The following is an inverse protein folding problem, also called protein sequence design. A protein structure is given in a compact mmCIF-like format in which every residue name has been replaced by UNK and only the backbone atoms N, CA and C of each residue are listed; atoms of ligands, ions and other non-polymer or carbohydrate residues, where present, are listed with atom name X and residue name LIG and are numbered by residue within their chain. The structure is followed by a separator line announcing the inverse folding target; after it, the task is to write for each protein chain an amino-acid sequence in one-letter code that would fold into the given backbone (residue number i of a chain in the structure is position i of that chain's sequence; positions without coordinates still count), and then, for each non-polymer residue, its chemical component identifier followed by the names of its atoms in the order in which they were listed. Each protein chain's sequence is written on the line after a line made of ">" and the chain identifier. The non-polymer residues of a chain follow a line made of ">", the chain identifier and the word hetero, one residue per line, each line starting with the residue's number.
data_IF_432262875397
#
_entry.id   IF_432262875397
#
_cell.length_a   1.000
_cell.length_b   1.000
_cell.length_c   1.000
_cell.angle_alpha   90.00
_cell.angle_beta   90.00
_cell.angle_gamma   90.00
#
_symmetry.space_group_name_H-M   'P 1'
#
loop_
_entity.id
_entity.type
_entity.pdbx_description
1 polymer ?
#
# COMPACT_ATOMS: atom_id res chain seq x y z
N UNK A 1 -26.60 -0.14 -43.70
CA UNK A 1 -25.65 0.48 -42.53
C UNK A 1 -26.31 0.09 -41.30
N UNK A 2 -27.72 -0.17 -41.02
CA UNK A 2 -27.73 -0.39 -39.65
C UNK A 2 -26.62 -1.98 -38.95
N UNK A 3 -26.85 -3.03 -40.03
CA UNK A 3 -26.18 -4.17 -39.68
C UNK A 3 -24.96 -3.93 -39.19
N UNK A 4 -24.06 -3.08 -39.89
CA UNK A 4 -22.45 -2.73 -39.53
C UNK A 4 -22.45 -1.77 -38.65
N UNK A 5 -23.59 -0.86 -38.15
CA UNK A 5 -23.47 -0.35 -36.86
C UNK A 5 -23.80 -0.97 -35.77
N UNK A 6 -24.32 -1.81 -35.96
CA UNK A 6 -24.63 -2.74 -34.59
C UNK A 6 -23.64 -3.41 -34.17
N UNK A 7 -23.18 -4.38 -35.76
CA UNK A 7 -21.56 -5.30 -35.37
C UNK A 7 -20.51 -4.25 -35.03
N UNK A 8 -20.58 -2.86 -35.16
CA UNK A 8 -19.66 -2.28 -34.42
C UNK A 8 -19.62 -1.87 -33.23
N UNK A 9 -21.09 -1.87 -33.03
CA UNK A 9 -21.69 -1.45 -31.25
C UNK A 9 -20.97 -2.87 -30.19
N UNK A 10 -21.71 -4.35 -31.00
CA UNK A 10 -21.19 -5.23 -30.14
C UNK A 10 -19.77 -5.34 -29.71
N UNK A 11 -18.84 -5.56 -31.27
CA UNK A 11 -17.32 -5.39 -31.11
C UNK A 11 -16.66 -4.79 -29.98
N UNK A 12 -17.34 -3.01 -30.49
CA UNK A 12 -16.03 -2.06 -29.48
C UNK A 12 -17.42 -1.21 -29.00
N UNK A 13 -18.16 -1.27 -28.09
CA UNK A 13 -19.25 -0.79 -27.28
C UNK A 13 -19.10 1.03 -26.99
N UNK A 14 -17.40 0.81 -26.88
CA UNK A 14 -17.33 2.30 -26.31
C UNK A 14 -17.46 3.03 -27.87
N UNK A 15 -17.46 3.10 -28.72
CA UNK A 15 -17.68 3.73 -30.05
C UNK A 15 -19.20 4.33 -30.02
N UNK A 16 -20.35 3.64 -28.69
CA UNK A 16 -21.17 4.65 -28.44
C UNK A 16 -21.06 5.47 -28.07
N UNK A 17 -19.62 6.21 -27.42
CA UNK A 17 -19.47 7.84 -27.54
C UNK A 17 -19.66 9.00 -28.29
N UNK A 18 -19.33 7.77 -29.34
CA UNK A 18 -19.52 9.04 -30.32
C UNK A 18 -20.80 9.45 -30.84
N UNK A 19 -21.49 7.99 -30.57
CA UNK A 19 -23.29 8.49 -31.52
C UNK A 19 -24.47 8.49 -30.27
N UNK A 20 -23.92 8.13 -29.44
CA UNK A 20 -25.11 8.66 -27.78
C UNK A 20 -24.42 9.17 -26.89
N UNK A 21 -23.10 9.35 -26.66
CA UNK A 21 -22.38 10.47 -25.63
C UNK A 21 -22.23 9.20 -24.70
N UNK A 22 -22.60 7.93 -24.67
CA UNK A 22 -22.57 6.67 -23.69
C UNK A 22 -20.99 6.65 -23.18
N UNK A 23 -20.76 6.59 -21.92
CA UNK A 23 -19.28 5.84 -21.31
C UNK A 23 -20.03 4.80 -20.52
N UNK A 24 -18.66 3.98 -20.72
CA UNK A 24 -18.87 2.84 -19.72
C UNK A 24 -18.14 2.81 -18.51
N UNK A 25 -18.72 2.32 -17.92
CA UNK A 25 -17.52 2.57 -16.28
C UNK A 25 -16.41 2.03 -15.90
N UNK A 26 -15.20 1.81 -14.97
CA UNK A 26 -14.55 0.87 -14.86
C UNK A 26 -14.92 -0.63 -14.42
N UNK A 27 -16.57 -0.98 -14.22
CA UNK A 27 -16.83 -2.40 -13.71
C UNK A 27 -17.26 -3.15 -15.52
N UNK A 28 -17.54 -2.44 -16.30
CA UNK A 28 -17.83 -2.69 -17.81
C UNK A 28 -16.37 -3.21 -18.43
N UNK A 29 -15.33 -2.58 -17.91
CA UNK A 29 -13.93 -3.05 -18.58
C UNK A 29 -13.58 -4.42 -17.87
N UNK A 30 -13.80 -4.51 -16.74
CA UNK A 30 -13.40 -5.61 -15.91
C UNK A 30 -13.90 -6.80 -16.49
N UNK A 31 -15.12 -6.75 -16.78
CA UNK A 31 -16.16 -7.45 -17.25
C UNK A 31 -15.51 -7.89 -19.04
N UNK A 32 -15.05 -7.15 -19.72
CA UNK A 32 -15.06 -7.40 -21.12
C UNK A 32 -13.58 -7.72 -20.92
N UNK A 33 -12.40 -7.88 -19.96
CA UNK A 33 -11.36 -8.42 -19.87
C UNK A 33 -11.89 -9.97 -19.45
N UNK A 34 -12.09 -10.19 -18.28
CA UNK A 34 -12.37 -10.94 -18.47
C UNK A 34 -13.10 -12.45 -19.26
N UNK A 35 -14.17 -11.91 -20.12
CA UNK A 35 -14.72 -11.92 -21.21
C UNK A 35 -14.04 -12.43 -22.43
N UNK A 36 -12.44 -11.54 -22.25
CA UNK A 36 -11.79 -11.63 -23.27
C UNK A 36 -12.39 -10.74 -24.36
N UNK A 37 -12.88 -9.53 -24.53
CA UNK A 37 -13.74 -9.18 -25.96
C UNK A 37 -12.71 -8.57 -26.20
N UNK A 38 -12.84 -8.29 -27.57
CA UNK A 38 -11.63 -7.87 -28.51
C UNK A 38 -11.53 -6.23 -28.54
N UNK A 39 -12.67 -5.77 -27.91
CA UNK A 39 -12.85 -4.03 -27.29
C UNK A 39 -11.97 -3.78 -26.04
N UNK A 40 -11.13 -4.79 -25.30
CA UNK A 40 -10.48 -4.47 -24.56
C UNK A 40 -8.74 -4.20 -24.63
N UNK A 41 -8.14 -3.20 -24.12
CA UNK A 41 -7.19 -2.56 -24.26
C UNK A 41 -5.96 -4.24 -24.69
N UNK A 42 -6.40 -5.02 -23.41
CA UNK A 42 -5.26 -5.61 -23.26
C UNK A 42 -5.57 -6.87 -23.95
N UNK A 43 -6.96 -7.35 -24.85
CA UNK A 43 -7.11 -7.91 -25.75
C UNK A 43 -7.04 -7.31 -27.71
N UNK A 44 -7.48 -6.65 -27.48
CA UNK A 44 -7.46 -6.17 -28.68
C UNK A 44 -6.18 -6.52 -29.66
N UNK A 45 -5.25 -5.90 -29.32
CA UNK A 45 -3.97 -6.29 -29.80
C UNK A 45 -3.66 -8.15 -30.48
N UNK A 46 -3.57 -8.61 -28.62
CA UNK A 46 -3.74 -10.38 -29.25
C UNK A 46 -4.73 -11.02 -30.70
N UNK A 47 -6.12 -10.54 -30.86
CA UNK A 47 -6.72 -10.62 -31.99
C UNK A 47 -6.26 -10.52 -33.44
N UNK A 48 -5.31 -9.71 -33.64
CA UNK A 48 -4.75 -8.72 -34.58
C UNK A 48 -3.26 -9.33 -35.31
N UNK A 49 -2.80 -9.74 -33.85
CA UNK A 49 -1.53 -10.07 -33.80
C UNK A 49 -1.35 -11.46 -34.45
N UNK A 50 -0.75 -11.73 -35.45
CA UNK A 50 0.17 -13.12 -35.62
C UNK A 50 1.06 -13.83 -34.65
N UNK A 51 1.20 -13.14 -34.24
CA UNK A 51 2.70 -13.66 -32.57
C UNK A 51 1.75 -13.14 -31.33
N UNK A 52 2.23 -13.83 -30.44
CA UNK A 52 1.89 -13.61 -29.30
C UNK A 52 3.52 -12.99 -28.67
N UNK A 53 3.05 -11.94 -27.94
CA UNK A 53 3.95 -10.86 -27.52
C UNK A 53 4.30 -11.61 -25.78
N UNK A 54 5.58 -11.85 -25.34
CA UNK A 54 6.00 -13.06 -24.19
C UNK A 54 5.95 -12.90 -23.18
N UNK A 55 5.27 -10.97 -22.87
CA UNK A 55 5.20 -10.89 -21.41
C UNK A 55 3.51 -10.44 -21.38
N UNK A 56 2.87 -10.93 -21.56
CA UNK A 56 0.95 -11.20 -20.68
C UNK A 56 0.73 -12.33 -20.19
N UNK A 57 0.16 -11.89 -19.20
CA UNK A 57 -0.51 -12.43 -18.25
C UNK A 57 -1.61 -13.78 -19.09
N UNK A 58 -1.87 -15.06 -19.45
CA UNK A 58 -2.88 -15.77 -19.54
C UNK A 58 -3.95 -15.80 -19.20
N UNK A 59 -5.36 -16.46 -19.79
CA UNK A 59 -6.22 -16.41 -18.52
C UNK A 59 -6.00 -17.64 -17.74
N UNK A 60 -5.46 -18.33 -18.04
CA UNK A 60 -4.63 -19.62 -17.18
C UNK A 60 -3.66 -19.15 -15.70
N UNK A 61 -3.36 -18.36 -15.96
CA UNK A 61 -2.22 -17.32 -15.47
C UNK A 61 -3.08 -17.21 -13.68
N UNK A 62 -4.17 -16.62 -13.81
CA UNK A 62 -5.33 -16.11 -13.46
C UNK A 62 -6.33 -17.58 -12.86
N UNK A 63 -7.00 -18.20 -13.47
CA UNK A 63 -7.26 -19.60 -12.95
C UNK A 63 -6.36 -20.13 -12.16
N UNK A 64 -5.05 -20.51 -12.20
CA UNK A 64 -4.38 -21.05 -11.35
C UNK A 64 -4.07 -20.30 -10.08
N UNK A 65 -4.04 -18.87 -10.01
CA UNK A 65 -3.91 -17.98 -9.06
C UNK A 65 -5.39 -17.96 -8.43
N UNK A 66 -6.31 -18.30 -8.80
CA UNK A 66 -7.75 -18.76 -7.86
C UNK A 66 -7.76 -20.03 -7.15
N UNK A 67 -7.12 -20.70 -7.98
CA UNK A 67 -7.02 -22.57 -7.34
C UNK A 67 -5.98 -22.18 -5.64
N UNK A 68 -5.25 -21.60 -5.95
CA UNK A 68 -3.99 -21.16 -4.65
C UNK A 68 -4.89 -20.55 -3.54
N UNK A 69 -5.90 -19.72 -3.56
CA UNK A 69 -6.80 -19.00 -2.93
C UNK A 69 -7.44 -19.65 -1.58
N UNK A 70 -7.34 -21.56 -1.99
CA UNK A 70 -7.10 -22.52 -0.72
C UNK A 70 -6.09 -22.78 0.22
N UNK A 71 -5.43 -21.88 -0.02
CA UNK A 71 -3.52 -22.54 0.47
C UNK A 71 -2.90 -21.14 0.88
N UNK A 72 -3.26 -20.56 2.24
CA UNK A 72 -2.55 -19.43 2.91
C UNK A 72 -1.08 -19.40 2.42
N UNK A 73 -0.20 -19.84 2.58
CA UNK A 73 1.19 -20.20 1.95
C UNK A 73 1.70 -20.11 1.00
N UNK A 74 0.95 -20.72 0.05
CA UNK A 74 1.37 -21.13 -1.65
C UNK A 74 0.99 -19.87 -2.11
N UNK A 75 -0.15 -19.38 -2.09
CA UNK A 75 -1.13 -17.79 -2.36
C UNK A 75 0.57 -16.76 -2.07
N UNK A 76 0.81 -17.15 -0.77
CA UNK A 76 1.79 -15.96 -0.45
C UNK A 76 2.58 -15.66 -1.03
N UNK A 77 3.75 -17.03 -1.31
CA UNK A 77 4.77 -17.47 -2.14
C UNK A 77 4.57 -16.72 -3.49
N UNK A 78 3.38 -17.29 -4.19
CA UNK A 78 2.83 -16.74 -5.25
C UNK A 78 3.04 -14.92 -5.54
N UNK A 79 2.13 -14.44 -4.38
CA UNK A 79 2.09 -12.94 -4.57
C UNK A 79 3.85 -12.63 -4.54
N UNK A 80 5.15 -12.85 -3.51
CA UNK A 80 6.18 -12.25 -3.38
C UNK A 80 6.97 -13.01 -4.65
N UNK A 81 6.85 -13.73 -5.15
CA UNK A 81 7.66 -14.61 -6.07
C UNK A 81 6.98 -13.60 -7.57
N UNK A 82 5.67 -13.30 -7.73
CA UNK A 82 5.70 -11.65 -8.36
C UNK A 82 6.12 -10.36 -8.03
N UNK A 83 6.32 -10.37 -6.98
CA UNK A 83 6.69 -9.21 -6.74
C UNK A 83 8.65 -8.81 -6.84
N UNK A 84 9.16 -10.26 -6.43
CA UNK A 84 10.28 -10.41 -6.80
C UNK A 84 11.16 -10.33 -8.24
N UNK A 85 9.73 -10.32 -8.89
CA UNK A 85 10.06 -9.99 -10.66
C UNK A 85 9.52 -8.63 -10.98
N UNK A 86 9.03 -7.84 -10.45
CA UNK A 86 7.93 -6.52 -10.56
C UNK A 86 6.96 -7.12 -10.97
N UNK A 87 6.43 -7.80 -11.02
CA UNK A 87 5.08 -8.22 -12.16
C UNK A 87 3.75 -8.39 -11.26
N UNK A 88 4.19 -7.99 -9.84
CA UNK A 88 2.89 -7.95 -8.92
C UNK A 88 1.71 -7.03 -9.44
N UNK A 89 2.18 -5.60 -9.61
CA UNK A 89 1.40 -4.01 -9.64
C UNK A 89 0.48 -4.65 -10.81
N UNK A 90 0.96 -5.31 -12.06
CA UNK A 90 0.24 -5.60 -13.56
C UNK A 90 -0.57 -6.43 -12.71
N UNK A 91 0.17 -7.85 -12.70
CA UNK A 91 -0.55 -9.17 -11.97
C UNK A 91 -1.94 -8.91 -11.54
N UNK A 92 -1.53 -8.41 -10.13
CA UNK A 92 -2.47 -8.05 -9.42
C UNK A 92 -4.09 -6.99 -10.00
N UNK A 93 -3.33 -5.61 -10.34
CA UNK A 93 -4.55 -4.64 -11.04
C UNK A 93 -5.71 -5.52 -12.32
N UNK A 94 -4.41 -6.46 -12.98
CA UNK A 94 -5.56 -7.60 -14.04
C UNK A 94 -6.55 -8.40 -13.22
N UNK A 95 -5.69 -8.89 -12.00
CA UNK A 95 -6.73 -9.90 -10.95
C UNK A 95 -8.06 -9.55 -10.30
N UNK A 96 -7.78 -8.33 -10.78
CA UNK A 96 -9.71 -7.59 -9.47
C UNK A 96 -10.50 -8.09 -10.53
N UNK A 97 -10.61 -7.94 -12.30
CA UNK A 97 -11.54 -8.73 -12.91
C UNK A 97 -11.84 -10.25 -12.25
N UNK A 98 -11.13 -10.80 -11.81
CA UNK A 98 -11.30 -12.44 -11.17
C UNK A 98 -12.30 -12.49 -9.94
N UNK A 99 -11.34 -11.60 -8.63
CA UNK A 99 -11.41 -11.43 -7.91
C UNK A 99 -12.66 -11.46 -7.13
N UNK A 100 -13.96 -11.87 -7.70
CA UNK A 100 -15.42 -12.42 -7.94
C UNK A 100 -15.51 -13.90 -7.49
N UNK A 101 -14.22 -14.48 -8.42
CA UNK A 101 -14.77 -15.91 -8.38
C UNK A 101 -14.13 -16.56 -7.27
N UNK A 102 -12.81 -15.76 -6.57
CA UNK A 102 -13.04 -16.84 -5.28
C UNK A 102 -13.45 -17.37 -4.43
N UNK A 103 -13.94 -18.74 -4.06
CA UNK A 103 -14.80 -19.24 -3.57
C UNK A 103 -14.94 -18.92 -1.97
N UNK A 104 -15.97 -18.82 -1.30
CA UNK A 104 -16.42 -18.58 0.23
C UNK A 104 -15.69 -19.29 1.02
N UNK A 105 -15.49 -20.76 0.66
CA UNK A 105 -14.99 -21.62 1.74
C UNK A 105 -13.31 -21.00 1.58
N UNK A 106 -13.08 -20.47 0.75
CA UNK A 106 -11.45 -20.23 0.77
C UNK A 106 -11.04 -18.89 1.40
N UNK A 107 -12.20 -17.92 1.61
CA UNK A 107 -11.83 -16.34 2.07
C UNK A 107 -11.08 -16.35 3.52
N UNK A 108 -10.92 -17.02 4.58
CA UNK A 108 -10.08 -16.75 5.34
C UNK A 108 -8.67 -17.37 4.87
N UNK A 109 -8.57 -18.20 3.96
CA UNK A 109 -6.69 -18.44 3.55
C UNK A 109 -6.30 -17.31 2.80
N UNK A 110 -7.69 -17.10 1.66
CA UNK A 110 -7.26 -15.88 1.09
C UNK A 110 -6.21 -14.44 1.49
N UNK A 111 -7.57 -14.26 2.10
CA UNK A 111 -7.47 -13.21 3.07
C UNK A 111 -6.02 -12.96 4.20
N UNK A 112 -6.33 -14.00 4.83
CA UNK A 112 -4.45 -13.89 5.46
C UNK A 112 -3.44 -13.78 4.63
N UNK A 113 -3.47 -15.45 3.59
CA UNK A 113 -2.43 -14.76 2.55
C UNK A 113 -1.81 -13.05 1.98
N UNK A 114 -3.29 -12.76 1.64
CA UNK A 114 -2.95 -11.02 1.32
C UNK A 114 -2.26 -10.74 2.55
N UNK A 115 -3.06 -10.37 3.73
CA UNK A 115 -2.51 -9.54 4.79
C UNK A 115 -1.06 -10.48 5.44
N UNK A 116 -0.65 -11.71 5.14
CA UNK A 116 1.42 -12.30 5.50
C UNK A 116 1.68 -11.20 4.10
N UNK A 117 1.08 -11.71 3.15
CA UNK A 117 2.21 -10.92 1.64
C UNK A 117 2.38 -8.85 1.88
N UNK A 118 1.42 -8.37 2.65
CA UNK A 118 1.25 -6.92 2.77
C UNK A 118 2.33 -6.14 2.97
N UNK A 119 3.00 -6.64 4.44
CA UNK A 119 3.95 -6.27 4.96
C UNK A 119 5.64 -6.61 4.53
N UNK A 120 5.57 -7.21 3.35
CA UNK A 120 6.61 -8.11 2.59
C UNK A 120 6.86 -7.53 0.97
N UNK A 121 5.83 -7.37 1.10
CA UNK A 121 5.71 -6.40 -0.72
C UNK A 121 6.09 -5.18 -1.04
N UNK A 122 6.53 -4.83 -1.63
CA UNK A 122 6.80 -3.34 -2.47
C UNK A 122 6.10 -2.09 -2.22
N UNK A 123 6.17 -1.18 -1.42
CA UNK A 123 5.07 -0.58 -1.48
C UNK A 123 5.56 0.69 -2.38
N UNK A 124 6.73 0.96 -2.90
CA UNK A 124 6.58 2.03 -3.99
C UNK A 124 5.68 1.35 -5.58
N UNK A 125 4.78 2.27 -5.66
CA UNK A 125 4.52 2.25 -7.45
C UNK A 125 5.80 2.55 -8.07
N UNK A 126 5.68 1.16 -8.95
CA UNK A 126 6.99 1.87 -10.21
C UNK A 126 6.19 2.42 -11.49
N UNK A 127 4.90 2.74 -11.26
CA UNK A 127 4.27 3.71 -12.49
C UNK A 127 3.39 4.74 -12.29
N UNK A 128 3.55 5.58 -13.32
CA UNK A 128 3.43 7.23 -13.01
C UNK A 128 1.75 7.09 -12.49
N UNK A 129 1.26 6.41 -13.33
CA UNK A 129 0.09 6.72 -12.71
C UNK A 129 -0.65 4.75 -12.41
N UNK A 130 -0.82 4.75 -11.48
CA UNK A 130 -1.07 3.57 -11.02
C UNK A 130 -0.73 3.65 -9.44
N UNK A 131 -1.46 2.28 -8.75
CA UNK A 131 -1.75 1.97 -7.76
C UNK A 131 -0.33 0.83 -7.16
N UNK A 132 0.44 0.27 -5.75
CA UNK A 132 1.31 -0.11 -5.86
C UNK A 132 0.83 -1.82 -5.36
N UNK A 133 1.50 -2.54 -5.53
CA UNK A 133 1.50 -3.97 -5.16
C UNK A 133 0.34 -3.96 -4.23
N UNK A 134 0.91 -3.34 -2.70
CA UNK A 134 0.19 -3.43 -1.23
C UNK A 134 -0.99 -2.89 -1.68
N UNK A 135 -1.40 -1.64 -2.60
CA UNK A 135 -2.77 -1.22 -2.60
C UNK A 135 -3.69 -1.96 -3.20
N UNK A 136 -3.44 -2.90 -4.00
CA UNK A 136 -3.65 -3.74 -4.99
C UNK A 136 -4.23 -5.11 -3.80
N UNK A 137 -3.32 -5.55 -2.80
CA UNK A 137 -3.52 -6.19 -1.66
C UNK A 137 -4.94 -5.81 -1.14
N UNK A 138 -4.00 -4.14 -0.46
CA UNK A 138 -5.79 -3.86 0.30
C UNK A 138 -7.01 -4.19 -0.68
N UNK A 139 -7.41 -3.56 -1.74
CA UNK A 139 -8.49 -3.51 -2.15
C UNK A 139 -8.92 -4.58 -2.46
N UNK A 140 -8.22 -5.47 -2.60
CA UNK A 140 -8.86 -7.40 -3.17
C UNK A 140 -9.29 -8.02 -1.56
N UNK A 141 -8.49 -7.36 -0.65
CA UNK A 141 -8.84 -7.99 0.81
C UNK A 141 -10.03 -6.85 0.94
N UNK A 142 -10.47 -6.05 0.93
CA UNK A 142 -11.46 -5.18 1.56
C UNK A 142 -12.84 -5.60 0.34
N UNK A 143 -12.85 -5.69 -0.71
CA UNK A 143 -13.57 -6.50 -1.32
C UNK A 143 -14.08 -7.59 -0.94
N UNK A 144 -13.43 -8.86 -0.73
CA UNK A 144 -13.61 -10.20 -0.13
C UNK A 144 -14.20 -9.99 1.21
N UNK A 145 -14.22 -8.92 1.87
CA UNK A 145 -14.52 -8.83 3.32
C UNK A 145 -15.74 -8.38 3.22
N UNK A 146 -16.15 -7.54 2.07
CA UNK A 146 -17.14 -7.34 1.98
C UNK A 146 -18.42 -7.52 1.48
N UNK A 147 -17.98 -8.92 0.54
CA UNK A 147 -18.84 -10.11 0.24
C UNK A 147 -19.00 -10.67 1.17
N UNK A 148 -18.58 -10.79 2.07
CA UNK A 148 -19.43 -11.76 3.26
C UNK A 148 -20.43 -10.64 4.27
N UNK A 149 -21.56 -11.57 3.56
CA UNK A 149 -23.01 -10.67 4.58
C UNK A 149 -22.92 -10.52 5.99
N UNK A 150 -22.40 -11.26 7.29
CA UNK A 150 -22.01 -11.41 8.07
C UNK A 150 -21.22 -10.14 8.28
N UNK A 151 -21.43 -8.90 9.26
CA UNK A 151 -20.34 -8.06 9.62
C UNK A 151 -19.46 -8.27 10.56
N UNK A 152 -20.23 -9.00 11.29
CA UNK A 152 -19.09 -9.88 12.63
C UNK A 152 -18.05 -10.75 12.60
N UNK A 153 -18.63 -11.31 11.82
CA UNK A 153 -17.37 -12.59 10.90
C UNK A 153 -16.57 -11.57 9.86
N UNK A 154 -17.12 -10.12 9.64
CA UNK A 154 -15.46 -9.94 8.76
C UNK A 154 -14.66 -9.20 10.14
N UNK A 155 -15.21 -8.98 10.78
CA UNK A 155 -14.56 -8.12 12.14
C UNK A 155 -13.67 -9.59 12.70
N UNK A 156 -14.39 -10.64 12.84
CA UNK A 156 -13.84 -11.87 13.88
C UNK A 156 -12.49 -12.10 13.09
N UNK A 157 -12.32 -12.37 11.74
CA UNK A 157 -11.20 -13.04 11.15
C UNK A 157 -10.02 -11.95 10.74
N UNK A 158 -9.89 -10.55 10.83
CA UNK A 158 -9.33 -9.45 10.85
C UNK A 158 -8.78 -9.78 12.47
N UNK A 159 -9.64 -9.63 13.44
CA UNK A 159 -9.03 -9.78 15.30
C UNK A 159 -8.62 -11.20 15.71
N UNK A 160 -9.21 -12.55 14.75
CA UNK A 160 -8.17 -13.32 15.38
C UNK A 160 -6.81 -13.57 14.22
N UNK A 161 -6.59 -12.84 12.98
CA UNK A 161 -5.81 -12.73 12.46
C UNK A 161 -4.42 -12.04 13.41
N UNK A 162 -4.95 -10.81 13.79
CA UNK A 162 -3.90 -9.76 14.85
C UNK A 162 -3.60 -10.69 16.21
N UNK A 163 -4.66 -11.03 16.69
CA UNK A 163 -3.45 -11.73 17.67
C UNK A 163 -2.80 -12.56 17.31
N UNK A 164 -2.76 -13.12 16.32
CA UNK A 164 -1.75 -14.51 16.18
C UNK A 164 -0.42 -14.10 15.24
N UNK A 165 -0.75 -12.92 14.17
CA UNK A 165 0.59 -12.70 13.21
C UNK A 165 1.02 -10.77 13.65
N UNK A 166 1.74 -10.42 12.90
CA UNK A 166 2.53 -9.38 13.02
C UNK A 166 2.39 -8.84 12.06
N UNK A 167 1.60 -8.82 10.92
CA UNK A 167 1.65 -8.09 9.51
C UNK A 167 0.33 -7.02 9.96
N UNK A 168 0.86 -5.43 9.50
CA UNK A 168 0.05 -4.45 9.64
C UNK A 168 -0.08 -3.70 8.95
N UNK A 169 0.11 -3.86 7.54
CA UNK A 169 0.27 -2.70 6.67
C UNK A 169 -1.57 -2.90 6.26
N UNK A 170 -2.14 -3.96 5.80
CA UNK A 170 -3.29 -3.48 5.40
C UNK A 170 -4.47 -3.59 6.32
N UNK A 171 -4.20 -4.30 7.42
CA UNK A 171 -4.55 -4.21 8.77
C UNK A 171 -4.83 -2.49 8.74
N UNK A 172 -3.58 -1.71 8.90
CA UNK A 172 -3.37 -0.48 8.98
C UNK A 172 -4.69 0.14 7.78
N UNK A 173 -4.52 -0.03 6.73
CA UNK A 173 -5.35 0.59 5.09
C UNK A 173 -6.64 0.52 5.37
N UNK A 174 -7.35 -0.95 6.14
CA UNK A 174 -8.36 -1.42 6.32
C UNK A 174 -9.07 -0.25 7.70
N UNK A 175 -8.51 0.17 8.58
CA UNK A 175 -8.74 0.84 9.52
C UNK A 175 -8.54 2.66 9.43
N UNK A 176 -7.85 2.97 8.49
CA UNK A 176 -8.11 4.01 7.98
C UNK A 176 -9.11 4.48 7.12
N UNK A 177 -9.36 3.49 5.95
CA UNK A 177 -10.37 3.50 4.83
C UNK A 177 -12.14 3.52 6.08
N UNK A 178 -11.62 2.65 6.94
CA UNK A 178 -13.29 2.63 8.00
C UNK A 178 -13.54 3.86 8.47
N UNK A 179 -11.83 4.33 8.76
CA UNK A 179 -12.53 5.89 9.66
C UNK A 179 -12.76 7.21 8.93
N UNK A 180 -12.23 6.59 7.48
CA UNK A 180 -13.01 7.89 6.12
C UNK A 180 -13.83 7.81 6.28
N UNK A 181 -14.79 6.54 6.06
CA UNK A 181 -15.67 6.41 5.69
C UNK A 181 -16.78 7.09 6.48
N UNK A 182 -16.56 6.49 7.90
CA UNK A 182 -17.21 7.03 9.28
C UNK A 182 -17.39 8.16 9.18
N UNK A 183 -16.06 9.43 8.90
CA UNK A 183 -15.89 10.49 8.99
C UNK A 183 -17.07 11.32 7.94
N UNK A 184 -16.77 10.44 6.59
CA UNK A 184 -17.52 10.74 5.39
C UNK A 184 -19.38 10.34 5.40
N UNK A 185 -19.57 9.46 6.69
CA UNK A 185 -21.18 9.04 6.40
C UNK A 185 -21.39 7.77 5.53
N UNK A 186 -20.41 7.36 4.87
CA UNK A 186 -20.58 5.89 4.39
C UNK A 186 -20.37 4.23 4.49
N UNK A 187 -20.75 3.53 3.99
CA UNK A 187 -20.60 2.26 4.25
C UNK A 187 -19.60 2.23 4.88
N UNK A 188 -19.65 1.12 5.79
CA UNK A 188 -18.65 0.66 6.97
C UNK A 188 -18.69 -0.67 6.67
N UNK A 189 -17.14 -1.22 6.94
CA UNK A 189 -17.07 -3.08 6.59
C UNK A 189 -16.91 -3.67 8.15
N UNK A 190 -16.74 -2.93 9.30
CA UNK A 190 -17.23 -3.26 10.80
C UNK A 190 -18.65 -2.72 10.89
N UNK A 191 -18.44 -2.70 12.19
CA UNK A 191 -19.58 -2.29 13.18
C UNK A 191 -18.78 -0.88 13.78
N UNK A 192 -19.66 -0.24 14.38
CA UNK A 192 -18.41 0.86 15.17
C UNK A 192 -17.76 0.00 16.69
N UNK A 193 -18.19 -0.95 17.72
CA UNK A 193 -18.19 -1.99 18.82
C UNK A 193 -16.77 -2.58 17.67
N UNK A 194 -16.93 -3.49 16.75
CA UNK A 194 -15.54 -4.25 16.11
C UNK A 194 -14.63 -3.75 15.84
N UNK A 195 -15.21 -2.21 15.30
CA UNK A 195 -13.95 -1.34 14.77
C UNK A 195 -13.01 -0.78 15.68
N UNK A 196 -13.74 -0.39 17.04
CA UNK A 196 -13.06 -0.13 17.73
C UNK A 196 -12.39 -1.04 18.79
N UNK A 197 -13.16 -2.07 18.89
CA UNK A 197 -12.07 -3.12 19.42
C UNK A 197 -10.63 -3.55 18.59
N UNK A 198 -11.16 -3.42 17.27
CA UNK A 198 -10.02 -3.71 16.05
C UNK A 198 -8.41 -2.92 16.51
N UNK A 199 -8.79 -1.63 16.57
CA UNK A 199 -8.03 -0.63 16.83
C UNK A 199 -6.91 -0.61 17.98
N UNK A 200 -7.89 -1.31 19.02
CA UNK A 200 -7.15 -1.41 20.55
C UNK A 200 -6.62 -2.87 19.95
N UNK A 201 -6.87 -3.97 19.81
CA UNK A 201 -5.56 -5.15 19.48
C UNK A 201 -4.67 -4.49 18.57
N UNK A 202 -5.17 -4.17 17.42
CA UNK A 202 -3.77 -3.59 16.43
C UNK A 202 -2.97 -3.04 17.24
N UNK A 203 -3.38 -1.97 18.15
CA UNK A 203 -2.11 -1.13 18.78
C UNK A 203 -1.66 -1.58 19.71
N UNK A 204 -2.32 -2.91 20.52
CA UNK A 204 -1.10 -3.41 22.06
C UNK A 204 -0.61 -4.27 20.93
N UNK A 205 -0.90 -5.28 19.81
CA UNK A 205 -0.19 -5.84 19.05
C UNK A 205 1.09 -4.76 18.47
N UNK A 206 1.11 -3.80 18.03
CA UNK A 206 1.93 -2.87 17.47
C UNK A 206 2.73 -2.97 19.05
N UNK A 207 2.46 -2.24 19.62
CA UNK A 207 3.14 -2.14 20.78
C UNK A 207 4.39 -3.25 21.40
N UNK A 208 3.39 -4.42 21.58
CA UNK A 208 4.12 -6.08 21.95
C UNK A 208 5.56 -5.84 21.03
N UNK A 209 5.00 -6.03 19.58
CA UNK A 209 5.80 -6.58 18.32
C UNK A 209 7.10 -5.18 18.49
N UNK A 210 7.02 -3.62 18.69
CA UNK A 210 7.83 -2.99 18.44
C UNK A 210 8.66 -3.09 19.55
N UNK A 211 8.33 -3.43 20.83
CA UNK A 211 9.41 -3.39 21.97
C UNK A 211 9.92 -5.19 22.43
N UNK A 212 9.57 -5.83 21.31
CA UNK A 212 10.42 -7.25 21.13
C UNK A 212 10.77 -7.57 19.80
N UNK A 213 10.70 -6.39 18.82
CA UNK A 213 11.66 -6.70 17.45
C UNK A 213 11.67 -5.44 17.17
N UNK A 214 12.02 -4.19 17.91
CA UNK A 214 12.49 -3.13 17.13
C UNK A 214 13.05 -2.68 16.10
N UNK A 215 14.18 -3.64 15.70
CA UNK A 215 14.83 -3.89 14.34
C UNK A 215 14.20 -4.15 12.79
N UNK A 216 13.03 -5.27 13.29
CA UNK A 216 11.89 -5.65 12.05
C UNK A 216 11.40 -4.96 11.80
N UNK A 217 10.52 -3.72 12.97
CA UNK A 217 9.27 -2.87 12.60
C UNK A 217 10.61 -1.49 12.08
N UNK A 218 11.32 -1.31 12.61
CA UNK A 218 12.10 -0.51 11.27
C UNK A 218 12.70 -0.45 10.29
N UNK A 219 12.42 -1.84 9.51
CA UNK A 219 12.51 -2.15 8.34
C UNK A 219 11.56 -2.35 7.50
N UNK A 220 10.36 -2.20 8.14
CA UNK A 220 9.05 -2.02 8.18
C UNK A 220 8.39 -1.24 6.37
N UNK A 221 8.19 -1.54 5.50
CA UNK A 221 7.63 -0.01 5.06
C UNK A 221 7.17 0.81 4.86
N UNK A 222 5.90 -0.08 5.67
CA UNK A 222 4.97 1.20 6.54
C UNK A 222 5.14 1.65 7.99
N UNK A 223 6.52 1.46 8.63
CA UNK A 223 6.99 1.98 9.64
C UNK A 223 7.04 3.59 10.10
N UNK A 224 6.77 4.18 9.16
CA UNK A 224 6.40 5.65 9.82
C UNK A 224 4.46 5.87 9.70
N UNK A 225 3.87 5.42 9.10
CA UNK A 225 2.32 5.28 8.73
C UNK A 225 1.97 4.14 10.29
N UNK A 226 2.38 3.26 10.68
CA UNK A 226 2.59 2.74 11.43
C UNK A 226 2.76 3.29 12.78
N UNK A 227 3.99 4.48 12.88
CA UNK A 227 4.10 4.95 14.00
C UNK A 227 2.97 6.11 14.59
N UNK A 228 2.64 6.54 13.03
CA UNK A 228 1.26 7.94 13.55
C UNK A 228 0.36 7.13 14.17
N UNK A 229 -0.14 5.92 13.60
CA UNK A 229 -1.17 5.20 13.99
C UNK A 229 -1.33 4.79 15.68
N UNK A 230 0.08 4.09 16.05
CA UNK A 230 0.40 4.24 17.30
C UNK A 230 0.15 5.36 17.90
N UNK A 231 0.48 6.42 17.72
CA UNK A 231 0.35 7.26 18.71
C UNK A 231 -0.38 8.31 18.60
N UNK A 232 -1.91 7.92 17.33
CA UNK A 232 -3.05 8.57 17.04
C UNK A 232 -4.31 7.40 17.86
N UNK A 233 -4.32 6.21 17.64
CA UNK A 233 -4.96 5.39 18.17
C UNK A 233 -4.46 4.48 19.44
N UNK A 234 -3.22 4.76 20.27
CA UNK A 234 -3.03 4.02 21.30
C UNK A 234 -2.87 5.36 22.11
N UNK A 235 -1.54 4.78 23.45
CA UNK A 235 -1.77 5.38 24.52
C UNK A 235 0.35 5.94 23.54
N UNK A 236 -0.56 7.65 23.68
CA UNK A 236 0.91 8.27 22.57
C UNK A 236 2.56 8.23 23.60
N UNK A 237 2.11 8.07 25.04
CA UNK A 237 3.11 8.28 25.53
C UNK A 237 4.17 6.78 25.43
N UNK A 238 3.57 5.45 25.06
CA UNK A 238 4.36 4.46 24.82
C UNK A 238 4.82 4.47 23.38
N UNK A 239 4.31 5.19 22.25
CA UNK A 239 5.07 4.95 21.42
C UNK A 239 6.46 6.40 21.27
N UNK A 240 5.87 7.61 22.22
CA UNK A 240 7.09 8.26 22.47
C UNK A 240 7.90 7.84 22.98
N UNK A 241 7.81 6.97 24.22
CA UNK A 241 8.98 6.31 24.97
C UNK A 241 9.53 5.08 24.13
N UNK A 242 8.90 4.62 23.29
CA UNK A 242 10.01 3.87 22.22
C UNK A 242 10.61 4.80 21.82
N UNK A 243 10.72 5.60 20.99
CA UNK A 243 11.32 6.60 19.91
C UNK A 243 12.66 7.34 21.13
N UNK A 244 12.42 7.28 22.21
CA UNK A 244 13.16 7.80 23.79
C UNK A 244 14.36 6.88 23.08
N UNK A 245 13.58 5.94 23.64
CA UNK A 245 14.87 4.44 23.79
C UNK A 245 15.35 3.87 22.69
N UNK A 246 15.17 4.21 21.48
CA UNK A 246 15.77 4.02 20.14
C UNK A 246 16.53 5.00 20.18
N UNK A 247 17.01 5.98 20.24
CA UNK A 247 17.51 7.73 19.86
C UNK A 247 18.34 8.23 21.14
N UNK A 248 18.99 6.89 21.78
CA UNK A 248 19.94 7.27 23.02
C UNK A 248 21.31 7.39 22.63
N UNK A 249 21.96 7.77 21.20
CA UNK A 249 22.92 7.94 21.00
C UNK A 249 22.78 8.31 19.47
N UNK A 250 23.80 8.83 18.69
CA UNK A 250 24.17 9.16 17.41
C UNK A 250 23.71 7.95 16.28
N UNK A 251 23.62 6.66 16.85
CA UNK A 251 23.50 5.69 15.71
C UNK A 251 22.38 5.19 15.85
N UNK A 252 21.56 5.27 17.22
CA UNK A 252 20.01 5.27 17.05
C UNK A 252 19.44 6.12 16.74
N UNK A 253 19.85 7.66 16.62
CA UNK A 253 19.12 8.69 15.72
C UNK A 253 19.47 8.27 14.29
N UNK A 254 20.66 8.33 14.02
CA UNK A 254 20.78 7.97 12.54
C UNK A 254 19.99 6.86 11.61
N UNK A 255 19.36 5.68 12.85
CA UNK A 255 18.73 4.42 12.14
C UNK A 255 17.55 4.95 11.66
N UNK A 256 16.99 6.35 13.23
CA UNK A 256 15.63 6.53 12.97
C UNK A 256 15.22 7.59 12.01
N UNK A 257 16.49 8.12 11.96
CA UNK A 257 16.19 9.55 10.38
C UNK A 257 16.19 8.65 9.08
N UNK A 258 17.09 7.11 9.28
CA UNK A 258 16.76 6.89 8.10
C UNK A 258 15.32 6.28 7.81
N UNK A 259 15.03 5.77 8.74
CA UNK A 259 13.33 5.27 8.50
C UNK A 259 11.84 6.71 8.12
N UNK A 260 12.12 8.11 8.18
CA UNK A 260 11.74 9.10 8.34
C UNK A 260 12.16 9.80 7.07
N UNK A 261 12.93 9.17 6.37
CA UNK A 261 12.95 9.42 4.85
C UNK A 261 11.92 9.38 3.82
N UNK A 262 11.25 10.69 3.35
CA UNK A 262 10.50 10.35 2.57
C UNK A 262 10.92 11.07 1.04
N UNK A 263 10.45 10.35 -0.06
CA UNK A 263 10.65 10.44 -1.44
C UNK A 263 9.58 10.95 -2.48
N UNK A 264 9.95 11.86 -2.76
CA UNK A 264 9.15 12.82 -3.88
C UNK A 264 9.37 12.54 -5.22
N UNK A 265 8.57 12.47 -6.77
CA UNK A 265 8.98 12.30 -7.64
C UNK A 265 8.35 12.45 -8.48
N UNK A 266 8.52 13.93 -9.69
CA UNK A 266 7.96 15.01 -10.08
C UNK A 266 8.46 14.30 -11.46
N UNK A 267 7.42 14.53 -12.33
CA UNK A 267 8.04 14.82 -14.21
C UNK A 267 7.48 15.71 -14.44
N UNK A 268 8.62 16.50 -15.16
CA UNK A 268 8.84 17.86 -16.18
C UNK A 268 8.13 17.23 -17.67
N UNK A 269 7.80 18.28 -18.08
CA UNK A 269 7.39 18.20 -20.08
C UNK A 269 8.33 17.47 -20.67
N UNK A 270 9.75 17.76 -19.81
CA UNK A 270 10.79 17.84 -20.69
C UNK A 270 11.49 16.65 -20.60
N UNK A 271 11.26 16.04 -19.17
CA UNK A 271 12.13 15.05 -18.47
C UNK A 271 11.63 13.33 -19.10
N UNK A 272 12.65 12.50 -19.76
CA UNK A 272 12.32 11.45 -20.23
C UNK A 272 12.71 10.61 -18.26
N UNK A 273 13.27 10.65 -17.29
CA UNK A 273 12.98 10.24 -16.05
C UNK A 273 12.50 11.09 -15.02
N UNK A 274 11.95 10.25 -14.00
CA UNK A 274 11.40 11.10 -12.95
C UNK A 274 12.92 11.94 -11.81
N UNK A 275 12.21 13.30 -11.60
CA UNK A 275 13.33 13.62 -10.45
C UNK A 275 12.82 13.05 -9.24
N UNK A 276 13.71 12.56 -8.69
CA UNK A 276 13.63 12.07 -7.42
C UNK A 276 14.14 12.87 -6.28
N UNK A 277 13.45 13.73 -5.47
CA UNK A 277 14.01 14.26 -4.35
C UNK A 277 13.91 13.35 -2.73
N UNK A 278 14.65 13.27 -2.27
CA UNK A 278 14.55 12.58 -0.55
C UNK A 278 14.65 13.55 0.08
N UNK A 279 13.86 13.82 1.56
CA UNK A 279 14.15 14.76 2.43
C UNK A 279 13.57 14.44 3.65
N UNK A 280 14.08 14.65 5.19
CA UNK A 280 13.12 14.58 6.02
C UNK A 280 12.86 15.54 6.51
N UNK A 281 11.15 15.65 6.80
CA UNK A 281 10.18 16.88 7.23
C UNK A 281 10.50 16.96 8.94
N UNK A 282 10.42 18.12 9.00
CA UNK A 282 10.55 18.83 10.16
C UNK A 282 9.50 18.58 11.45
N UNK A 283 8.50 18.41 10.57
CA UNK A 283 7.42 18.33 11.60
C UNK A 283 7.41 17.30 12.15
N UNK A 284 7.88 15.99 10.85
CA UNK A 284 7.68 14.09 11.37
C UNK A 284 8.57 13.85 12.38
N UNK A 285 10.03 14.57 12.31
CA UNK A 285 10.70 14.39 13.48
C UNK A 285 10.56 15.40 14.89
N UNK A 286 9.33 16.31 14.48
CA UNK A 286 9.15 16.65 16.04
C UNK A 286 8.35 15.82 16.33
N UNK A 287 7.35 15.32 15.53
CA UNK A 287 6.58 14.42 15.93
C UNK A 287 6.97 13.27 17.22
N UNK A 288 8.06 13.14 16.92
CA UNK A 288 8.08 11.59 17.68
C UNK A 288 9.05 11.80 18.89
N UNK A 289 10.19 13.37 18.14
CA UNK A 289 11.83 13.48 18.91
C UNK A 289 12.00 14.53 19.78
N UNK A 290 12.33 14.36 20.82
CA UNK A 290 12.77 15.53 21.55
C UNK A 290 13.84 16.53 21.24
N UNK A 291 13.65 17.33 19.91
CA UNK A 291 14.61 18.70 18.93
C UNK A 291 15.81 18.84 19.77
N UNK A 292 15.67 19.34 20.92
CA UNK A 292 16.88 20.08 22.47
C UNK A 292 17.67 18.88 22.58
N UNK A 293 17.34 17.92 22.74
CA UNK A 293 17.94 16.41 22.51
C UNK A 293 19.29 16.43 21.46
N UNK A 294 18.16 15.49 20.51
CA UNK A 294 18.61 15.10 19.26
C UNK A 294 19.28 16.53 19.03
N UNK A 295 19.24 17.46 18.78
CA UNK A 295 20.27 18.63 18.38
C UNK A 295 21.50 18.38 19.07
N UNK A 296 21.56 18.51 20.60
CA UNK A 296 22.65 18.07 21.29
C UNK A 296 23.58 16.89 20.58
N UNK A 297 22.99 15.73 20.75
CA UNK A 297 23.31 14.82 20.31
C UNK A 297 24.25 14.71 18.87
N UNK A 298 23.68 15.37 18.11
CA UNK A 298 23.88 15.22 16.65
C UNK A 298 25.08 16.22 16.78
N UNK A 299 25.23 17.48 17.41
CA UNK A 299 26.35 18.74 17.15
C UNK A 299 27.32 17.67 18.46
N UNK A 300 27.27 17.30 18.97
CA UNK A 300 28.75 17.16 19.83
C UNK A 300 29.19 15.08 19.21
N UNK A 301 28.32 14.57 18.22
CA UNK A 301 29.21 13.88 17.22
C UNK A 301 30.23 14.07 16.65
N UNK A 302 31.31 13.41 16.74
CA UNK A 302 32.25 13.12 15.47
C UNK A 302 32.15 12.95 14.20
N UNK A 303 31.74 13.59 13.19
CA UNK A 303 31.24 14.16 12.05
C UNK A 303 32.74 13.00 11.33
N UNK A 304 33.63 12.77 11.83
CA UNK A 304 34.86 12.47 10.68
C UNK A 304 34.87 10.58 10.99
N UNK A 305 33.79 10.21 12.27
CA UNK A 305 33.51 8.73 11.90
C UNK A 305 32.38 8.32 11.60
N UNK A 306 31.76 8.93 10.90
CA UNK A 306 30.49 8.73 10.01
C UNK A 306 30.52 8.71 8.37
N UNK A 307 29.81 7.66 8.08
CA UNK A 307 30.22 7.43 6.89
C UNK A 307 29.26 8.92 6.35
N UNK A 308 29.24 8.70 4.54
CA UNK A 308 28.63 9.79 3.48
C UNK A 308 26.97 9.62 3.98
N UNK A 309 26.50 8.85 4.09
CA UNK A 309 25.48 8.09 4.14
C UNK A 309 24.66 9.00 5.43
N UNK A 310 25.48 8.47 6.18
CA UNK A 310 24.89 8.98 7.81
C UNK A 310 25.00 10.59 7.63
N UNK A 311 26.26 11.23 7.05
CA UNK A 311 25.88 12.76 6.53
C UNK A 311 25.44 13.28 6.27
N UNK A 312 24.73 12.16 4.80
CA UNK A 312 23.66 12.99 4.67
C UNK A 312 22.58 12.83 5.24
N UNK A 313 22.14 11.91 5.94
CA UNK A 313 20.80 12.06 7.03
C UNK A 313 20.54 13.61 7.83
N UNK A 314 22.16 13.93 8.89
CA UNK A 314 22.22 14.67 9.15
C UNK A 314 22.19 16.03 8.27
N UNK A 315 23.19 16.10 6.66
CA UNK A 315 21.99 17.16 6.23
C UNK A 315 20.61 17.77 5.89
N UNK A 316 20.15 16.75 5.56
CA UNK A 316 18.66 16.28 5.18
C UNK A 316 18.20 16.90 6.80
N UNK A 317 18.07 16.41 7.93
CA UNK A 317 17.47 16.71 9.10
C UNK A 317 17.80 18.45 9.43
N UNK A 318 19.11 18.95 9.18
CA UNK A 318 19.25 19.91 9.08
C UNK A 318 18.27 20.76 8.13
N UNK A 319 18.12 20.62 6.61
CA UNK A 319 17.50 21.33 5.72
C UNK A 319 16.17 21.34 5.93
N UNK A 320 15.73 19.75 6.66
CA UNK A 320 13.84 20.06 7.02
C UNK A 320 13.87 21.18 8.22
N UNK A 321 14.66 21.49 9.04
CA UNK A 321 13.73 22.64 10.03
C UNK A 321 15.03 24.19 9.22
N UNK A 322 15.44 23.97 8.70
CA UNK A 322 15.62 25.52 7.62
C UNK A 322 14.24 25.70 6.78
N UNK A 323 13.79 24.81 5.83
CA UNK A 323 12.50 24.47 5.47
C UNK A 323 11.47 25.23 6.29
N UNK A 324 11.16 24.50 7.18
CA UNK A 324 10.47 24.41 8.56
C UNK A 324 10.59 26.06 9.21
N UNK A 325 11.24 26.96 9.50
CA UNK A 325 11.64 28.28 9.65
C UNK A 325 11.54 29.04 8.65
N UNK A 326 11.13 28.64 7.38
CA UNK A 326 10.81 29.37 5.80
C UNK A 326 10.08 29.06 5.76
N UNK A 327 9.20 28.63 6.28
CA UNK A 327 7.58 28.19 6.14
C UNK A 327 7.29 27.10 4.89
N UNK A 328 8.31 26.42 4.77
CA UNK A 328 8.52 25.73 3.24
C UNK A 328 8.81 23.95 3.60
N UNK A 329 8.02 23.77 4.66
CA UNK A 329 7.98 22.30 5.26
C UNK A 329 7.01 21.37 3.93
N UNK A 330 6.26 22.03 4.00
CA UNK A 330 5.47 21.16 2.66
C UNK A 330 5.75 22.05 1.45
N UNK A 331 7.09 22.63 0.81
CA UNK A 331 6.71 23.01 -0.25
C UNK A 331 8.14 22.14 -1.06
N UNK A 332 7.43 21.49 -1.75
CA UNK A 332 8.07 20.86 -2.57
C UNK A 332 8.76 21.08 -3.64
N UNK A 333 8.63 22.54 -3.97
CA UNK A 333 9.09 23.36 -5.13
C UNK A 333 10.26 23.82 -4.51
N UNK A 334 11.17 23.75 -4.67
CA UNK A 334 13.13 24.06 -4.75
C UNK A 334 13.85 23.30 -4.81
#
# INVERSE_FOLDING_TARGET
>A
MELTQNNLQALFPTTQWIISNYYYDHSSYQEWFTQLRVCHKDHFDKYFKLSFDSEDFSTSDFINFLELTNDREKLKDKILALDARNLAEDFLSKFEAYSKQVPQENYNAYIYALLDAGDEINRESNKFLGFSAQTYLFRLCSWCLEDIQDIHLRAKILKDYIKQNSNFSIIENILIAEDQSRAKNRETLLDDSDFEQLKIDFTNKLNQFSNSNPEDLSKNSSFLSLMYRWKEWGNSSDTLNWFEAQTQDIQGILKILKTMIQTTRSYGSSYTKPHIKRYIKADTVTNFLNIPRISHIVNSADLSTLSEEEKDLIKMLKKGFENKANGRDDNWDD
#
